data_IF_730143370109
#
_entry.id   IF_730143370109
#
_cell.length_a   1.000
_cell.length_b   1.000
_cell.length_c   1.000
_cell.angle_alpha   90.00
_cell.angle_beta   90.00
_cell.angle_gamma   90.00
#
_symmetry.space_group_name_H-M   'P 1'
#
loop_
_entity.id
_entity.type
_entity.pdbx_description
1 polymer ?
#
# COMPACT_ATOMS: atom_id res chain seq x y z
N UNK A 1 22.95 28.97 6.48
CA UNK A 1 23.42 30.50 6.97
C UNK A 1 22.39 31.07 7.72
N UNK A 2 22.91 31.74 9.21
CA UNK A 2 21.59 32.17 9.63
C UNK A 2 20.75 33.12 9.49
N UNK A 3 20.81 33.63 8.10
CA UNK A 3 19.84 34.71 7.65
C UNK A 3 18.93 33.87 6.86
N UNK A 4 19.30 32.95 6.61
CA UNK A 4 18.15 31.96 5.81
C UNK A 4 17.48 31.61 6.83
N UNK A 5 17.76 31.21 8.34
CA UNK A 5 17.28 30.51 9.23
C UNK A 5 15.98 31.39 10.21
N UNK A 6 16.75 33.05 10.06
CA UNK A 6 15.76 33.70 10.67
C UNK A 6 14.58 33.99 9.33
N UNK A 7 14.98 33.92 8.10
CA UNK A 7 13.70 34.08 7.14
C UNK A 7 12.32 32.97 7.23
N UNK A 8 13.16 31.88 7.27
CA UNK A 8 12.17 30.67 7.79
C UNK A 8 11.46 30.40 8.78
N UNK A 9 12.03 30.86 9.89
CA UNK A 9 10.65 30.95 11.33
C UNK A 9 10.11 32.30 11.56
N UNK A 10 10.82 33.19 10.83
CA UNK A 10 9.57 34.01 10.67
C UNK A 10 8.34 34.11 9.65
N UNK A 11 8.49 33.16 8.52
CA UNK A 11 7.37 32.85 7.62
C UNK A 11 6.62 31.56 8.75
N UNK A 12 7.26 31.01 9.09
CA UNK A 12 6.50 30.06 10.11
C UNK A 12 5.56 30.74 11.22
N UNK A 13 6.22 32.02 11.71
CA UNK A 13 5.50 32.82 12.46
C UNK A 13 4.24 33.65 11.74
N UNK A 14 4.25 33.21 10.28
CA UNK A 14 3.48 34.45 9.13
C UNK A 14 3.53 35.90 9.87
N UNK A 15 4.62 36.13 9.99
CA UNK A 15 5.27 37.61 9.82
C UNK A 15 5.81 38.05 8.40
N UNK A 16 5.39 38.97 8.36
CA UNK A 16 6.39 39.99 7.59
C UNK A 16 7.33 40.91 8.04
N UNK A 17 8.36 41.20 7.20
CA UNK A 17 9.84 41.28 7.19
C UNK A 17 9.44 42.77 8.15
N UNK A 18 8.30 43.27 7.89
CA UNK A 18 8.04 44.68 8.33
C UNK A 18 7.54 44.54 9.76
N UNK A 19 6.74 43.68 10.19
CA UNK A 19 6.53 42.97 11.91
C UNK A 19 7.30 42.71 12.36
N UNK A 20 8.43 41.49 11.64
CA UNK A 20 9.76 41.07 12.54
C UNK A 20 10.89 42.13 12.90
N UNK A 21 10.96 42.96 11.86
CA UNK A 21 11.76 44.72 12.10
C UNK A 21 11.61 45.64 12.71
N UNK A 22 9.76 45.90 13.39
CA UNK A 22 9.36 46.95 14.10
C UNK A 22 9.89 46.95 15.37
N UNK A 23 10.45 47.92 15.36
CA UNK A 23 11.09 48.81 16.61
C UNK A 23 12.77 47.53 17.12
N UNK A 24 13.47 47.10 15.96
CA UNK A 24 14.36 46.34 16.09
C UNK A 24 15.42 46.48 15.32
N UNK A 25 15.16 47.10 14.04
CA UNK A 25 15.81 47.23 12.63
C UNK A 25 15.40 47.70 11.95
N UNK A 26 15.42 48.01 10.49
CA UNK A 26 15.05 48.62 9.13
C UNK A 26 14.88 47.02 9.02
N UNK A 27 13.56 47.06 8.13
CA UNK A 27 13.11 46.06 7.22
C UNK A 27 14.51 45.69 6.04
N UNK A 28 14.93 47.25 5.24
CA UNK A 28 16.08 47.07 4.53
C UNK A 28 17.55 45.83 4.92
N UNK A 29 17.39 46.45 6.60
CA UNK A 29 18.82 46.02 6.83
C UNK A 29 17.88 44.25 7.25
N UNK A 30 16.88 43.72 7.77
CA UNK A 30 16.76 42.77 7.74
C UNK A 30 16.13 41.72 6.34
N UNK A 31 15.86 42.47 5.36
CA UNK A 31 16.21 41.52 4.01
C UNK A 31 17.63 41.47 3.81
N UNK A 32 18.64 42.46 4.54
CA UNK A 32 20.03 42.48 3.79
C UNK A 32 20.31 41.00 4.51
N UNK A 33 20.50 40.82 5.76
CA UNK A 33 20.43 39.97 6.92
C UNK A 33 19.76 38.28 6.11
N UNK A 34 18.85 38.64 5.92
CA UNK A 34 17.62 36.92 5.12
C UNK A 34 18.48 36.69 3.69
N UNK A 35 19.07 37.46 3.48
CA UNK A 35 19.83 37.05 2.10
C UNK A 35 21.28 36.62 2.25
N UNK A 36 21.82 36.78 3.56
CA UNK A 36 22.95 36.50 3.92
C UNK A 36 23.94 37.45 3.33
N UNK A 37 23.77 38.51 2.94
CA UNK A 37 24.61 39.79 2.62
C UNK A 37 25.21 40.36 3.71
N UNK A 38 24.57 40.19 5.08
CA UNK A 38 25.16 41.43 5.48
C UNK A 38 25.06 40.24 7.27
N UNK A 39 25.91 40.11 8.06
CA UNK A 39 25.93 39.82 9.89
C UNK A 39 25.45 39.98 10.66
N UNK A 40 24.34 39.95 11.09
CA UNK A 40 23.94 40.59 12.50
C UNK A 40 24.84 40.87 13.55
N UNK A 41 24.38 41.85 14.47
CA UNK A 41 25.04 41.89 15.80
C UNK A 41 24.36 40.41 16.56
N UNK A 42 24.85 40.29 17.63
CA UNK A 42 24.29 39.57 18.35
C UNK A 42 23.22 40.16 19.42
N UNK A 43 23.01 41.06 19.27
CA UNK A 43 22.30 42.35 19.98
C UNK A 43 20.71 41.91 19.33
N UNK A 44 20.68 42.11 18.12
CA UNK A 44 20.29 41.97 16.94
C UNK A 44 19.14 40.68 17.25
N UNK A 45 20.47 39.54 17.41
CA UNK A 45 19.71 38.05 16.90
C UNK A 45 19.12 37.88 18.34
N UNK A 46 19.28 38.62 19.89
CA UNK A 46 18.54 38.46 20.53
C UNK A 46 17.37 38.67 20.74
N UNK A 47 17.13 40.17 19.71
CA UNK A 47 15.67 40.83 20.05
C UNK A 47 14.61 39.83 18.77
N UNK A 48 15.49 39.45 17.60
CA UNK A 48 14.71 38.98 16.80
C UNK A 48 14.28 37.54 17.28
N UNK A 49 14.87 36.84 18.20
CA UNK A 49 14.75 35.75 18.61
C UNK A 49 13.98 35.94 19.48
N UNK A 50 13.43 36.48 20.21
CA UNK A 50 12.63 36.97 21.19
C UNK A 50 11.33 36.69 20.83
N UNK A 51 11.29 37.76 19.37
CA UNK A 51 10.21 38.41 18.87
C UNK A 51 9.71 36.81 18.17
N UNK A 52 10.53 35.93 17.56
CA UNK A 52 10.49 34.48 16.92
C UNK A 52 9.97 34.00 17.70
N UNK A 53 9.58 33.77 19.13
CA UNK A 53 9.78 33.02 20.10
C UNK A 53 10.50 31.91 19.89
N UNK A 54 11.45 32.19 19.95
CA UNK A 54 13.09 30.99 19.71
C UNK A 54 14.25 31.78 20.93
N UNK A 55 14.95 30.71 20.76
CA UNK A 55 16.11 31.07 21.07
C UNK A 55 17.41 31.14 20.69
N UNK A 56 18.20 32.10 20.12
CA UNK A 56 19.37 32.58 19.59
C UNK A 56 20.43 31.10 18.98
N UNK A 57 20.27 30.04 19.70
CA UNK A 57 20.48 28.80 19.23
C UNK A 57 20.07 28.06 18.21
N UNK A 58 18.52 28.69 17.86
CA UNK A 58 17.86 27.85 17.50
C UNK A 58 18.19 28.88 15.76
N UNK A 59 18.71 29.49 15.36
CA UNK A 59 19.62 30.40 14.60
C UNK A 59 20.98 29.16 14.18
N UNK A 60 21.73 29.33 14.85
CA UNK A 60 22.80 28.35 14.76
C UNK A 60 22.72 26.83 14.70
N UNK A 61 21.44 26.43 14.68
CA UNK A 61 21.78 25.03 14.68
C UNK A 61 22.07 24.39 13.18
N UNK A 62 23.19 23.53 13.13
CA UNK A 62 23.38 22.72 11.81
C UNK A 62 22.39 22.66 11.34
N UNK A 63 21.86 22.68 9.95
CA UNK A 63 20.83 22.07 9.25
C UNK A 63 20.45 20.84 9.25
N UNK A 64 20.19 19.59 9.96
CA UNK A 64 19.69 18.16 10.28
C UNK A 64 18.74 18.61 11.18
N UNK A 65 17.93 19.58 12.07
CA UNK A 65 17.22 19.46 12.42
C UNK A 65 16.04 20.42 12.34
N UNK A 66 15.68 20.45 10.87
CA UNK A 66 14.33 21.35 11.08
C UNK A 66 13.29 20.83 11.55
N UNK A 67 12.63 21.44 12.07
CA UNK A 67 11.03 20.93 13.03
C UNK A 67 10.71 21.35 11.31
N UNK A 68 9.99 20.14 10.54
CA UNK A 68 9.48 20.95 9.09
C UNK A 68 8.03 20.92 10.16
N UNK A 69 7.22 22.06 9.48
CA UNK A 69 5.89 22.36 9.76
C UNK A 69 5.03 20.95 9.70
N UNK A 70 4.84 20.74 10.57
CA UNK A 70 3.46 19.26 10.64
C UNK A 70 2.79 19.43 9.68
N UNK A 71 2.14 20.78 9.44
CA UNK A 71 1.31 20.54 8.40
C UNK A 71 1.89 20.59 7.27
N UNK A 72 3.00 20.64 6.68
CA UNK A 72 4.04 20.67 5.75
C UNK A 72 4.30 19.28 5.06
N UNK A 73 4.87 18.24 5.78
CA UNK A 73 4.77 16.91 6.32
C UNK A 73 3.26 16.26 6.38
N UNK A 74 1.81 16.67 6.55
CA UNK A 74 1.31 16.25 6.44
C UNK A 74 0.25 16.13 4.80
N UNK A 75 0.94 17.72 4.42
CA UNK A 75 0.37 17.81 2.94
C UNK A 75 1.47 16.69 1.97
N UNK A 76 2.59 16.74 2.17
CA UNK A 76 3.20 15.73 1.45
C UNK A 76 2.68 14.47 1.94
N UNK A 77 2.91 13.45 2.97
CA UNK A 77 2.10 12.62 3.14
C UNK A 77 0.88 12.31 2.26
N UNK A 78 -0.06 13.17 2.48
CA UNK A 78 -1.36 12.96 1.53
C UNK A 78 -1.06 13.26 -0.08
N UNK A 79 0.26 14.00 -0.53
CA UNK A 79 0.62 14.02 -1.55
C UNK A 79 1.08 12.50 -2.67
N UNK A 80 2.27 11.88 -1.69
CA UNK A 80 2.85 10.88 -2.19
C UNK A 80 1.83 9.67 -1.82
N UNK A 81 0.92 9.80 -0.69
CA UNK A 81 -0.11 8.79 -0.46
C UNK A 81 -0.44 8.32 -1.57
N UNK A 82 -1.56 9.82 -2.58
CA UNK A 82 -1.63 8.97 -3.69
C UNK A 82 -0.91 9.09 -4.75
N UNK A 83 0.26 8.86 -4.89
CA UNK A 83 1.17 8.99 -6.17
C UNK A 83 1.64 6.93 -6.02
N UNK A 84 1.78 6.79 -4.38
CA UNK A 84 2.16 5.66 -4.70
C UNK A 84 0.84 4.55 -4.84
N UNK A 85 -0.62 5.06 -4.51
CA UNK A 85 -1.83 4.50 -5.00
C UNK A 85 -2.06 4.66 -6.70
N UNK A 86 -1.54 5.46 -7.35
CA UNK A 86 -1.73 5.59 -8.52
C UNK A 86 -0.11 4.66 -9.05
N UNK A 87 0.72 3.90 -8.63
CA UNK A 87 1.76 3.54 -9.28
C UNK A 87 2.73 4.71 -9.69
N UNK A 88 2.91 5.78 -9.41
CA UNK A 88 3.85 6.96 -9.97
C UNK A 88 4.96 7.07 -9.21
N UNK A 89 5.60 5.79 -9.01
CA UNK A 89 6.89 5.38 -8.13
C UNK A 89 8.43 6.29 -8.47
N UNK A 90 8.53 7.05 -10.01
CA UNK A 90 9.67 7.89 -10.08
C UNK A 90 9.54 9.09 -9.35
N UNK A 91 8.25 9.17 -8.91
CA UNK A 91 7.96 10.76 -8.56
C UNK A 91 7.88 10.33 -6.53
N UNK A 92 7.77 9.27 -6.42
CA UNK A 92 7.92 9.05 -4.80
C UNK A 92 9.44 8.93 -4.24
N UNK A 93 10.38 8.88 -5.08
CA UNK A 93 11.68 9.03 -5.24
C UNK A 93 12.15 10.36 -4.57
N UNK A 94 11.62 11.48 -4.42
CA UNK A 94 11.14 12.57 -4.42
C UNK A 94 11.04 12.87 -2.34
N UNK A 95 10.29 11.78 -2.10
CA UNK A 95 9.98 11.80 -0.92
C UNK A 95 10.73 11.04 -0.28
N UNK A 96 11.43 9.59 -0.68
CA UNK A 96 12.51 9.07 -0.13
C UNK A 96 13.59 10.15 0.41
N UNK A 97 13.96 10.79 -0.83
CA UNK A 97 15.23 11.43 -0.39
C UNK A 97 15.11 12.77 0.44
N UNK A 98 13.80 12.98 0.82
CA UNK A 98 13.65 13.78 1.95
C UNK A 98 14.22 13.08 3.50
N UNK A 99 14.10 11.43 3.92
CA UNK A 99 14.67 11.13 5.08
C UNK A 99 13.59 11.12 6.18
N UNK A 100 12.37 11.62 6.07
CA UNK A 100 11.11 12.04 6.49
C UNK A 100 10.78 10.82 7.47
N UNK A 101 11.40 9.54 7.21
CA UNK A 101 11.17 8.59 8.40
C UNK A 101 12.52 8.96 9.49
N UNK A 102 13.68 9.16 9.45
CA UNK A 102 14.47 10.08 10.09
C UNK A 102 13.95 10.86 11.51
N UNK A 103 12.98 11.69 11.18
CA UNK A 103 12.07 12.99 11.59
C UNK A 103 11.70 12.55 13.09
N UNK A 104 11.87 12.44 14.63
CA UNK A 104 11.80 11.92 16.01
C UNK A 104 10.43 12.96 15.82
N UNK A 105 10.44 14.01 15.54
CA UNK A 105 8.89 14.65 16.13
C UNK A 105 7.69 14.31 15.26
N UNK A 106 7.70 13.89 14.17
CA UNK A 106 6.68 13.29 13.67
C UNK A 106 5.74 12.70 14.91
N UNK A 107 4.02 13.01 14.79
CA UNK A 107 2.98 11.95 15.36
C UNK A 107 3.16 10.49 14.84
N UNK A 108 3.06 9.16 15.80
CA UNK A 108 3.58 7.91 15.57
C UNK A 108 2.59 7.82 14.32
N UNK A 109 1.19 7.86 14.18
CA UNK A 109 0.28 7.43 13.02
C UNK A 109 0.78 8.14 11.75
N UNK A 110 1.78 9.48 11.79
CA UNK A 110 1.81 9.97 10.46
C UNK A 110 3.22 9.51 10.02
N UNK A 111 4.24 9.21 11.22
CA UNK A 111 5.65 8.40 10.98
C UNK A 111 5.39 6.73 10.49
N UNK A 112 4.21 6.40 10.79
CA UNK A 112 3.23 5.20 10.45
C UNK A 112 3.05 5.28 8.92
N UNK A 113 2.22 6.30 8.40
CA UNK A 113 1.96 6.41 7.24
C UNK A 113 3.72 6.77 6.27
N UNK A 114 4.16 7.55 6.88
CA UNK A 114 5.53 7.58 6.05
C UNK A 114 6.33 6.60 5.69
N UNK A 115 6.88 5.57 6.91
CA UNK A 115 7.07 3.99 6.63
C UNK A 115 6.07 3.14 5.65
N UNK A 116 4.93 3.70 5.66
CA UNK A 116 4.34 2.82 4.75
C UNK A 116 4.95 3.30 3.33
N UNK A 117 4.69 4.45 3.03
CA UNK A 117 5.34 4.81 1.63
C UNK A 117 6.64 4.26 1.33
N UNK A 118 7.03 4.64 2.74
CA UNK A 118 8.66 3.72 2.03
C UNK A 118 8.58 2.26 1.97
N UNK A 119 8.01 1.44 2.53
CA UNK A 119 7.73 0.61 2.62
C UNK A 119 7.33 -0.25 0.79
N UNK A 120 6.44 0.71 0.27
CA UNK A 120 5.46 0.63 -1.37
C UNK A 120 6.48 0.41 -2.21
N UNK A 121 7.09 1.58 -1.99
CA UNK A 121 8.38 2.50 -2.94
C UNK A 121 9.18 1.54 -2.90
N UNK A 122 10.42 0.72 -1.65
CA UNK A 122 11.05 -0.50 -1.68
C UNK A 122 10.55 -1.51 -2.50
N UNK A 123 9.55 -1.97 -2.36
CA UNK A 123 8.58 -3.25 -2.56
C UNK A 123 8.94 -3.18 -4.73
N UNK A 124 8.46 -1.73 -4.72
CA UNK A 124 8.53 -1.19 -6.31
C UNK A 124 10.16 -1.79 -6.68
N UNK A 125 11.19 -1.07 -5.95
CA UNK A 125 12.38 -1.27 -6.55
C UNK A 125 13.01 -2.65 -6.51
N UNK A 126 12.34 -3.75 -5.51
CA UNK A 126 12.74 -4.96 -5.15
C UNK A 126 13.40 -4.87 -4.16
N UNK A 127 13.55 -3.87 -2.91
CA UNK A 127 14.49 -4.49 -2.07
C UNK A 127 13.87 -4.56 -0.84
N UNK A 128 13.81 -6.10 -0.79
CA UNK A 128 12.55 -7.00 -0.05
C UNK A 128 13.06 -6.26 1.84
N UNK A 129 14.63 -6.61 1.57
CA UNK A 129 15.15 -6.48 3.17
C UNK A 129 14.78 -4.89 3.94
N UNK A 130 14.53 -3.70 3.16
CA UNK A 130 13.97 -2.17 3.11
C UNK A 130 12.31 -2.49 3.32
N UNK A 131 11.39 -3.44 2.18
CA UNK A 131 10.52 -3.49 2.35
C UNK A 131 10.00 -4.31 3.74
N UNK A 132 10.06 -5.13 4.22
CA UNK A 132 9.97 -5.35 5.35
C UNK A 132 10.08 -4.61 6.97
N UNK A 133 11.59 -3.93 6.71
CA UNK A 133 11.74 -2.92 7.55
C UNK A 133 10.52 -2.23 8.11
N UNK A 134 10.69 -0.99 6.51
CA UNK A 134 9.67 -0.35 6.92
C UNK A 134 8.25 -0.71 7.14
N UNK A 135 7.52 -1.62 6.33
CA UNK A 135 6.54 -2.64 6.83
C UNK A 135 6.03 -2.48 8.27
N UNK A 136 7.22 -3.44 8.86
CA UNK A 136 6.86 -3.69 10.05
C UNK A 136 6.95 -1.98 11.34
N UNK A 137 7.71 -1.04 10.86
CA UNK A 137 7.64 0.18 11.60
C UNK A 137 6.41 0.69 10.77
N UNK A 138 5.57 0.38 10.04
CA UNK A 138 4.44 1.55 9.55
C UNK A 138 3.54 0.43 10.47
N UNK A 139 3.48 -0.51 10.76
CA UNK A 139 2.37 -1.84 11.63
C UNK A 139 2.75 -1.34 13.45
N UNK A 140 3.65 -1.38 13.77
CA UNK A 140 4.49 -0.65 15.01
C UNK A 140 3.63 0.73 15.15
N UNK A 141 3.81 1.83 14.46
CA UNK A 141 3.45 3.06 14.48
C UNK A 141 1.67 3.23 14.31
N UNK A 142 1.35 2.42 13.66
CA UNK A 142 -0.08 2.83 12.73
C UNK A 142 -0.65 2.27 14.10
N UNK A 143 -0.55 0.70 14.86
CA UNK A 143 -1.27 0.84 16.07
C UNK A 143 -1.71 1.24 17.55
N UNK A 144 -0.77 2.31 17.24
CA UNK A 144 -0.95 3.36 18.62
C UNK A 144 -2.38 3.79 18.30
N UNK A 145 -3.12 3.83 17.69
CA UNK A 145 -4.55 4.59 16.76
C UNK A 145 -5.28 3.82 16.80
N UNK A 146 -6.71 3.48 16.69
CA UNK A 146 -7.96 2.67 15.73
C UNK A 146 -7.44 2.27 14.45
N UNK A 147 -7.93 1.44 14.27
CA UNK A 147 -7.63 0.27 13.10
C UNK A 147 -8.27 1.30 12.08
N UNK A 148 -7.05 2.04 10.81
CA UNK A 148 -7.60 2.20 9.75
C UNK A 148 -7.31 2.03 8.88
N UNK A 149 -7.18 3.05 7.51
CA UNK A 149 -7.20 2.78 6.53
C UNK A 149 -5.54 2.41 5.84
N UNK A 150 -5.14 3.43 6.53
CA UNK A 150 -3.40 2.80 6.67
C UNK A 150 -3.07 1.49 7.16
N UNK A 151 -3.19 1.35 8.40
CA UNK A 151 -3.31 0.17 9.03
C UNK A 151 -3.58 -1.04 8.15
N UNK A 152 -4.75 -0.86 7.85
CA UNK A 152 -5.04 -2.29 6.90
C UNK A 152 -4.35 -1.93 5.70
N UNK A 153 -3.94 -1.09 4.67
CA UNK A 153 -2.50 -1.07 3.67
C UNK A 153 -1.52 -1.81 4.23
N UNK A 154 -0.68 -1.33 5.35
CA UNK A 154 0.16 -1.72 6.21
C UNK A 154 -0.27 -3.43 6.38
N UNK A 155 -1.30 -4.39 6.80
CA UNK A 155 -1.65 -5.59 6.88
C UNK A 155 -1.26 -6.08 5.46
N UNK A 156 -2.04 -5.96 4.65
CA UNK A 156 -2.12 -6.32 3.57
C UNK A 156 -0.83 -6.59 2.92
N UNK A 157 -0.24 -5.20 3.06
CA UNK A 157 1.40 -5.57 2.43
C UNK A 157 2.68 -6.44 3.54
N UNK A 158 1.98 -6.65 4.70
CA UNK A 158 2.66 -7.69 5.63
C UNK A 158 2.21 -8.91 5.77
N UNK A 159 1.03 -9.10 5.37
CA UNK A 159 0.47 -10.52 4.81
C UNK A 159 1.02 -11.26 3.04
N UNK A 160 1.03 -10.19 2.34
CA UNK A 160 1.74 -10.10 0.99
C UNK A 160 3.12 -10.64 1.52
N UNK A 161 3.79 -10.05 1.84
CA UNK A 161 5.38 -10.11 2.40
C UNK A 161 5.32 -12.00 3.56
N UNK A 162 4.47 -11.84 3.78
CA UNK A 162 4.81 -13.21 5.05
C UNK A 162 3.90 -14.49 4.12
N UNK A 163 3.19 -14.64 3.13
CA UNK A 163 2.84 -15.20 2.12
C UNK A 163 3.87 -15.96 1.07
N UNK A 164 4.72 -14.45 0.91
CA UNK A 164 5.95 -14.89 -0.15
C UNK A 164 7.06 -15.79 0.59
N UNK A 165 7.05 -15.56 1.99
CA UNK A 165 8.28 -16.33 2.96
C UNK A 165 7.39 -17.43 3.49
N UNK A 166 6.40 -17.86 2.61
CA UNK A 166 5.79 -19.34 2.97
C UNK A 166 5.06 -19.44 3.84
N UNK A 167 5.00 -18.34 4.93
CA UNK A 167 4.46 -18.25 6.40
C UNK A 167 2.59 -17.70 6.24
N UNK A 168 2.15 -18.77 4.85
CA UNK A 168 0.81 -18.38 4.64
C UNK A 168 -0.62 -18.66 5.80
N UNK A 169 0.29 -19.25 6.57
CA UNK A 169 -0.96 -19.07 8.41
C UNK A 169 -0.19 -18.04 8.79
N UNK A 170 0.97 -17.58 9.35
CA UNK A 170 0.72 -16.05 9.85
C UNK A 170 0.59 -14.89 9.50
N UNK A 171 -0.07 -14.81 7.99
CA UNK A 171 -0.50 -13.81 7.02
C UNK A 171 -1.99 -14.23 6.88
N UNK A 172 -2.51 -15.15 7.19
CA UNK A 172 -4.42 -15.59 7.41
C UNK A 172 -4.47 -15.07 8.79
N UNK A 173 -3.72 -15.41 9.73
CA UNK A 173 -4.00 -15.12 10.83
C UNK A 173 -4.25 -13.29 11.67
N UNK A 174 -3.48 -12.41 11.06
CA UNK A 174 -2.98 -11.34 10.96
C UNK A 174 -4.45 -10.31 10.09
N UNK A 175 -4.71 -11.01 8.98
CA UNK A 175 -5.58 -10.36 8.00
C UNK A 175 -7.16 -10.63 9.02
N UNK A 176 -7.15 -11.73 9.71
CA UNK A 176 -8.40 -12.50 10.06
C UNK A 176 -8.97 -11.50 11.26
N UNK A 177 -7.83 -11.57 12.07
CA UNK A 177 -6.95 -10.44 13.36
C UNK A 177 -7.92 -8.96 12.64
N UNK A 178 -7.57 -9.04 11.97
CA UNK A 178 -7.42 -7.14 10.98
C UNK A 178 -9.38 -7.10 10.29
N UNK A 179 -9.56 -7.83 10.28
CA UNK A 179 -11.38 -8.09 9.89
C UNK A 179 -12.27 -8.14 11.09
N UNK A 180 -11.83 -8.95 11.99
CA UNK A 180 -12.55 -9.08 13.30
C UNK A 180 -12.55 -7.43 13.65
N UNK A 181 -11.26 -7.14 13.82
CA UNK A 181 -11.39 -5.47 14.28
C UNK A 181 -12.24 -4.90 13.34
N UNK A 182 -12.04 -4.73 12.52
CA UNK A 182 -12.80 -3.58 11.47
C UNK A 182 -14.57 -3.98 11.78
N UNK A 183 -15.04 -5.09 11.50
CA UNK A 183 -16.13 -5.14 11.22
C UNK A 183 -16.74 -4.96 12.81
N UNK A 184 -16.20 -5.15 13.87
CA UNK A 184 -16.80 -4.94 15.22
C UNK A 184 -17.50 -3.27 15.20
N UNK A 185 -17.13 -2.41 14.52
CA UNK A 185 -17.11 -1.15 14.01
C UNK A 185 -18.16 -0.91 13.20
N UNK A 186 -18.98 -1.61 12.96
CA UNK A 186 -20.50 -1.50 12.11
C UNK A 186 -20.62 -1.12 10.74
N UNK A 187 -19.54 -0.48 10.06
CA UNK A 187 -19.44 0.15 8.72
C UNK A 187 -18.43 -0.69 7.97
N UNK A 188 -19.39 -1.57 6.92
CA UNK A 188 -18.68 -1.83 6.10
C UNK A 188 -18.15 -0.96 4.89
N UNK A 189 -16.95 -1.10 4.45
CA UNK A 189 -15.91 -0.13 3.59
C UNK A 189 -15.10 -1.29 2.86
N UNK A 190 -14.62 -0.18 1.64
CA UNK A 190 -13.68 -1.04 0.76
C UNK A 190 -12.43 -1.55 1.76
N UNK A 191 -11.70 -1.49 2.88
CA UNK A 191 -11.06 -2.27 3.64
C UNK A 191 -11.81 -3.55 3.65
N UNK A 192 -12.49 -3.90 4.31
CA UNK A 192 -13.21 -5.42 4.06
C UNK A 192 -13.41 -6.16 3.04
N UNK A 193 -13.57 -5.47 2.13
CA UNK A 193 -13.24 -5.53 0.52
C UNK A 193 -11.57 -6.11 0.23
N UNK A 194 -11.00 -5.51 0.77
CA UNK A 194 -9.35 -5.99 0.19
C UNK A 194 -9.05 -6.76 1.38
N UNK A 195 -9.07 -7.23 2.32
CA UNK A 195 -8.57 -7.63 3.64
C UNK A 195 -9.41 -9.35 2.92
N UNK A 196 -10.86 -9.19 3.13
CA UNK A 196 -11.42 -10.49 1.96
C UNK A 196 -10.99 -11.10 1.02
N UNK A 197 -10.67 -10.02 0.70
CA UNK A 197 -9.39 -10.43 -1.00
C UNK A 197 -8.55 -11.24 -0.79
N UNK A 198 -7.05 -10.24 -0.18
CA UNK A 198 -5.82 -10.83 0.47
C UNK A 198 -6.40 -12.74 1.41
N UNK A 199 -7.42 -12.26 2.04
CA UNK A 199 -7.81 -14.12 2.60
C UNK A 199 -8.45 -15.18 2.09
N UNK A 200 -8.61 -15.04 0.74
CA UNK A 200 -9.02 -15.80 -0.35
C UNK A 200 -7.87 -16.63 -1.27
N UNK A 201 -6.66 -15.73 -1.24
CA UNK A 201 -5.94 -15.86 -1.82
C UNK A 201 -4.94 -16.48 -1.01
N UNK A 202 -4.64 -16.47 0.00
CA UNK A 202 -4.39 -17.31 1.14
C UNK A 202 -5.12 -18.59 1.48
N UNK A 203 -6.13 -18.37 1.72
CA UNK A 203 -6.86 -19.70 1.89
C UNK A 203 -6.64 -20.75 0.46
N UNK A 204 -6.90 -19.80 -0.68
CA UNK A 204 -6.44 -20.92 -1.92
C UNK A 204 -5.32 -21.26 -1.42
N UNK A 205 -4.02 -21.06 -0.64
CA UNK A 205 -2.56 -21.34 -1.02
C UNK A 205 -3.00 -22.28 0.10
N UNK A 206 -3.12 -21.98 0.89
CA UNK A 206 -3.92 -23.02 2.13
C UNK A 206 -4.45 -24.54 1.98
N UNK A 207 -4.92 -24.26 0.64
CA UNK A 207 -5.76 -25.41 0.45
C UNK A 207 -7.53 -25.61 1.28
N UNK A 208 -8.02 -24.39 1.64
CA UNK A 208 -9.10 -23.96 2.35
C UNK A 208 -10.03 -23.49 1.29
N UNK A 209 -10.48 -24.45 -0.20
CA UNK A 209 -11.68 -24.04 -1.04
C UNK A 209 -12.68 -23.79 -0.28
N UNK A 210 -13.75 -24.20 0.27
CA UNK A 210 -14.63 -24.00 0.27
C UNK A 210 -15.04 -22.61 1.37
N UNK A 211 -13.72 -22.34 2.40
CA UNK A 211 -13.47 -20.90 3.21
C UNK A 211 -13.07 -20.18 1.75
N UNK A 212 -12.55 -20.02 1.48
CA UNK A 212 -11.94 -19.20 0.39
C UNK A 212 -13.18 -19.12 -0.60
N UNK A 213 -14.07 -19.86 -0.59
CA UNK A 213 -15.24 -19.89 -1.85
C UNK A 213 -16.64 -18.93 -1.25
N UNK A 214 -16.67 -19.07 0.11
CA UNK A 214 -17.64 -18.45 0.71
C UNK A 214 -17.11 -16.85 1.54
N UNK A 215 -15.88 -16.44 0.98
CA UNK A 215 -15.16 -15.34 0.93
C UNK A 215 -15.42 -14.62 -0.09
N UNK A 216 -15.09 -14.98 -1.11
CA UNK A 216 -15.82 -14.67 -2.59
C UNK A 216 -17.34 -14.33 -2.45
N UNK A 217 -17.85 -14.95 -1.76
CA UNK A 217 -19.43 -14.78 -2.35
C UNK A 217 -19.72 -13.54 -1.33
N UNK A 218 -19.17 -13.03 0.42
CA UNK A 218 -19.30 -12.36 0.60
C UNK A 218 -18.60 -11.15 0.19
N UNK A 219 -17.50 -11.25 -0.45
CA UNK A 219 -16.89 -10.02 -1.13
C UNK A 219 -18.05 -9.27 -2.27
N UNK A 220 -18.38 -9.93 -2.94
CA UNK A 220 -19.66 -9.92 -3.91
C UNK A 220 -21.39 -9.34 -3.31
N UNK A 221 -21.37 -9.57 -2.76
CA UNK A 221 -22.32 -8.97 -1.42
C UNK A 221 -22.12 -7.93 -0.64
N UNK A 222 -20.76 -7.56 -0.53
CA UNK A 222 -20.18 -6.09 0.38
C UNK A 222 -19.88 -5.30 -0.96
N UNK A 223 -19.57 -5.76 -2.01
CA UNK A 223 -19.37 -4.71 -3.23
C UNK A 223 -20.69 -4.34 -3.82
N UNK A 224 -21.79 -5.36 -4.12
CA UNK A 224 -23.28 -4.60 -4.40
C UNK A 224 -23.99 -3.56 -3.41
N UNK A 225 -23.52 -3.79 -2.25
CA UNK A 225 -23.93 -3.18 -1.52
C UNK A 225 -23.35 -1.67 -1.30
N UNK A 226 -22.54 -1.48 -1.37
CA UNK A 226 -21.38 -0.25 -1.60
C UNK A 226 -21.29 -0.27 -2.80
N UNK A 227 -21.94 -0.41 -4.29
CA UNK A 227 -21.45 0.24 -5.25
C UNK A 227 -20.20 0.49 -5.92
N UNK A 228 -19.06 -0.56 -5.25
CA UNK A 228 -17.36 -0.59 -5.88
C UNK A 228 -17.48 -1.50 -6.20
N UNK A 229 -16.31 -1.66 -6.80
CA UNK A 229 -15.63 -3.01 -7.43
C UNK A 229 -14.32 -3.18 -7.50
N UNK A 230 -13.96 -4.18 -7.26
CA UNK A 230 -12.38 -4.19 -6.97
C UNK A 230 -11.46 -5.63 -7.34
N UNK A 231 -10.96 -5.77 -8.32
CA UNK A 231 -10.00 -6.51 -8.90
C UNK A 231 -10.78 -7.80 -8.93
N UNK A 232 -12.24 -7.33 -9.99
CA UNK A 232 -13.22 -8.20 -10.43
C UNK A 232 -12.85 -9.08 -11.21
N UNK A 233 -12.52 -9.28 -12.21
CA UNK A 233 -11.37 -10.25 -12.99
C UNK A 233 -10.82 -11.53 -12.20
N UNK A 234 -9.90 -11.12 -11.29
CA UNK A 234 -9.06 -11.84 -10.49
C UNK A 234 -9.50 -12.56 -9.60
N UNK A 235 -11.17 -12.03 -8.82
CA UNK A 235 -11.86 -12.04 -7.86
C UNK A 235 -12.55 -13.21 -8.63
N UNK A 236 -13.40 -13.31 -10.12
CA UNK A 236 -13.70 -14.25 -10.48
C UNK A 236 -12.88 -15.57 -10.86
N UNK A 237 -11.73 -15.36 -11.20
CA UNK A 237 -10.82 -16.29 -11.15
C UNK A 237 -10.40 -16.94 -9.94
N UNK A 238 -10.54 -16.48 -9.14
CA UNK A 238 -10.23 -17.28 -7.78
C UNK A 238 -11.74 -17.97 -7.56
N UNK A 239 -12.60 -17.44 -7.61
CA UNK A 239 -14.15 -18.03 -7.69
C UNK A 239 -14.06 -19.38 -8.30
N UNK A 240 -13.95 -19.44 -9.86
CA UNK A 240 -13.86 -20.31 -10.83
C UNK A 240 -12.81 -21.22 -10.29
N UNK A 241 -11.57 -20.89 -9.80
CA UNK A 241 -10.67 -21.80 -9.14
C UNK A 241 -11.46 -22.83 -7.93
N UNK A 242 -11.97 -22.30 -7.22
CA UNK A 242 -12.68 -22.53 -5.71
C UNK A 242 -14.11 -23.57 -6.08
N UNK A 243 -14.85 -23.36 -7.41
CA UNK A 243 -15.33 -24.28 -7.60
C UNK A 243 -15.44 -25.26 -8.27
N UNK A 244 -14.44 -25.45 -8.97
CA UNK A 244 -13.55 -26.27 -9.39
C UNK A 244 -13.15 -27.08 -8.59
N UNK A 245 -12.38 -26.75 -7.37
CA UNK A 245 -11.73 -27.61 -6.22
C UNK A 245 -12.80 -27.93 -5.56
N UNK A 246 -13.90 -27.59 -5.67
CA UNK A 246 -15.08 -28.22 -4.70
C UNK A 246 -15.96 -29.27 -5.04
N UNK A 247 -15.62 -29.80 -6.81
CA UNK A 247 -16.41 -30.42 -7.28
C UNK A 247 -17.55 -29.74 -8.60
N UNK A 248 -18.08 -28.37 -7.88
CA UNK A 248 -19.29 -27.31 -8.36
C UNK A 248 -18.70 -27.47 -10.14
N UNK A 249 -18.56 -28.75 -10.91
CA UNK A 249 -18.22 -27.77 -12.06
C UNK A 249 -18.79 -27.02 -13.64
N UNK A 250 -20.45 -27.65 -12.62
CA UNK A 250 -21.23 -26.70 -14.14
C UNK A 250 -21.28 -25.25 -13.26
N UNK A 251 -21.59 -25.45 -12.62
CA UNK A 251 -21.22 -23.49 -12.02
C UNK A 251 -19.81 -22.77 -12.38
N UNK A 252 -18.70 -23.59 -12.38
CA UNK A 252 -17.52 -22.88 -12.75
C UNK A 252 -17.39 -22.52 -14.43
N UNK A 253 -18.23 -23.51 -15.30
CA UNK A 253 -18.65 -23.41 -16.88
C UNK A 253 -19.57 -22.20 -17.12
N UNK A 254 -20.33 -22.42 -16.41
CA UNK A 254 -21.48 -20.75 -16.28
C UNK A 254 -21.02 -19.68 -16.20
N UNK A 255 -20.32 -19.38 -14.93
CA UNK A 255 -19.24 -18.30 -14.25
C UNK A 255 -18.61 -17.92 -15.52
N UNK A 256 -17.62 -19.01 -15.87
CA UNK A 256 -16.56 -18.90 -17.33
C UNK A 256 -17.74 -18.06 -18.45
N UNK A 257 -18.20 -18.55 -18.29
CA UNK A 257 -18.86 -18.22 -20.17
C UNK A 257 -18.37 -18.18 -21.18
N UNK A 258 -18.29 -17.73 -21.66
CA UNK A 258 -17.48 -17.42 -23.29
C UNK A 258 -16.00 -17.14 -23.09
N UNK A 259 -15.87 -16.54 -21.85
CA UNK A 259 -14.41 -16.03 -21.95
C UNK A 259 -12.67 -16.47 -22.60
N UNK A 260 -12.37 -15.85 -23.22
CA UNK A 260 -11.53 -16.48 -23.91
C UNK A 260 -9.60 -16.49 -23.32
N UNK A 261 -10.29 -16.24 -22.23
CA UNK A 261 -8.97 -15.74 -21.20
C UNK A 261 -8.05 -16.93 -20.55
N UNK A 262 -6.94 -17.29 -20.32
CA UNK A 262 -6.17 -18.58 -20.67
C UNK A 262 -6.47 -19.08 -18.89
N UNK A 263 -6.88 -18.61 -18.25
CA UNK A 263 -7.05 -19.24 -17.00
C UNK A 263 -8.73 -19.43 -16.58
N UNK A 264 -9.45 -19.37 -17.04
CA UNK A 264 -10.99 -19.04 -17.72
C UNK A 264 -10.94 -20.64 -18.31
N UNK A 265 -10.04 -20.38 -19.57
CA UNK A 265 -9.79 -21.80 -20.61
C UNK A 265 -10.10 -23.02 -19.65
N UNK A 266 -8.68 -23.23 -18.69
CA UNK A 266 -8.04 -24.27 -18.23
C UNK A 266 -8.26 -24.78 -17.03
N UNK A 267 -9.63 -23.66 -16.62
CA UNK A 267 -10.98 -24.65 -15.52
C UNK A 267 -11.88 -24.69 -16.17
N UNK A 268 -12.29 -24.10 -17.54
CA UNK A 268 -13.63 -24.50 -18.70
C UNK A 268 -12.87 -26.32 -18.80
N UNK A 269 -12.19 -26.21 -19.65
CA UNK A 269 -11.41 -27.88 -19.93
C UNK A 269 -11.30 -28.39 -19.27
N UNK A 270 -10.66 -28.75 -17.86
CA UNK A 270 -10.49 -29.38 -16.71
C UNK A 270 -12.10 -29.60 -15.92
N UNK A 271 -13.05 -28.82 -16.25
CA UNK A 271 -14.35 -28.88 -15.90
C UNK A 271 -15.60 -29.57 -16.84
N UNK A 272 -15.00 -29.64 -18.07
CA UNK A 272 -15.54 -30.55 -19.37
C UNK A 272 -14.75 -31.75 -19.20
N UNK A 273 -13.48 -31.82 -18.85
CA UNK A 273 -13.32 -33.46 -18.53
C UNK A 273 -13.42 -34.28 -17.67
N UNK A 274 -13.93 -33.42 -16.42
CA UNK A 274 -14.41 -33.61 -15.19
C UNK A 274 -16.02 -34.52 -15.36
N UNK A 275 -16.65 -34.14 -16.24
CA UNK A 275 -18.14 -34.04 -16.67
C UNK A 275 -18.12 -35.06 -17.61
N UNK A 276 -16.99 -35.94 -18.53
CA UNK A 276 -16.96 -37.17 -19.10
C UNK A 276 -17.10 -36.09 -20.60
N UNK A 277 -16.69 -34.86 -20.85
CA UNK A 277 -17.27 -34.42 -21.99
C UNK A 277 -15.52 -34.67 -22.97
N UNK A 278 -14.70 -35.43 -22.78
CA UNK A 278 -13.58 -35.30 -22.70
C UNK A 278 -12.98 -35.09 -24.47
N UNK A 279 -14.15 -35.05 -25.66
CA UNK A 279 -13.79 -34.10 -26.84
C UNK A 279 -13.39 -32.83 -26.65
N UNK A 280 -14.89 -32.23 -25.85
CA UNK A 280 -14.78 -30.74 -26.27
C UNK A 280 -13.42 -30.54 -25.04
N UNK A 281 -13.44 -31.06 -24.33
CA UNK A 281 -12.07 -30.36 -23.26
C UNK A 281 -11.02 -30.72 -23.90
N UNK A 282 -10.74 -31.51 -24.68
CA UNK A 282 -9.31 -31.88 -25.69
C UNK A 282 -9.23 -30.91 -26.83
N UNK A 283 -10.60 -30.43 -27.33
CA UNK A 283 -10.01 -29.72 -28.52
C UNK A 283 -9.87 -28.14 -27.57
N UNK A 284 -10.87 -27.86 -26.28
CA UNK A 284 -10.47 -26.81 -25.72
C UNK A 284 -9.09 -26.53 -25.05
N UNK A 285 -8.52 -27.27 -24.91
CA UNK A 285 -6.89 -27.73 -24.34
C UNK A 285 -6.18 -27.30 -25.10
N UNK A 286 -5.90 -27.70 -26.65
CA UNK A 286 -5.22 -27.47 -27.41
C UNK A 286 -5.24 -25.60 -28.47
N UNK A 287 -6.89 -25.29 -27.68
CA UNK A 287 -6.97 -24.31 -28.52
C UNK A 287 -6.08 -23.15 -27.51
N UNK A 288 -5.65 -23.66 -26.16
CA UNK A 288 -5.09 -22.64 -25.08
C UNK A 288 -3.25 -22.26 -25.83
N UNK A 289 -2.54 -21.50 -25.90
CA UNK A 289 -1.22 -21.47 -26.07
C UNK A 289 -0.01 -21.84 -25.30
N UNK A 290 1.02 -22.80 -26.29
CA UNK A 290 1.58 -23.35 -25.89
C UNK A 290 2.43 -22.85 -24.60
N UNK A 291 2.99 -23.66 -23.47
CA UNK A 291 4.05 -23.04 -21.93
C UNK A 291 4.96 -22.25 -22.23
N UNK A 292 4.96 -21.41 -22.78
CA UNK A 292 6.16 -20.44 -22.46
C UNK A 292 6.33 -19.38 -21.79
N UNK A 293 6.46 -19.57 -20.32
CA UNK A 293 6.26 -18.95 -19.04
C UNK A 293 4.89 -18.70 -18.48
N UNK A 294 5.23 -19.24 -17.09
CA UNK A 294 4.22 -19.38 -16.03
C UNK A 294 2.88 -18.98 -16.22
N UNK A 295 1.99 -20.54 -17.17
CA UNK A 295 0.56 -20.07 -18.13
C UNK A 295 -0.30 -19.62 -16.86
N UNK A 296 -0.46 -19.33 -15.61
CA UNK A 296 -1.05 -18.59 -14.54
C UNK A 296 -0.32 -17.97 -13.86
N UNK A 297 -0.98 -17.05 -13.09
CA UNK A 297 -0.73 -15.90 -12.02
C UNK A 297 -1.08 -17.03 -10.51
N UNK A 298 -1.61 -17.92 -10.96
CA UNK A 298 -2.33 -18.83 -9.80
C UNK A 298 -1.41 -20.64 -9.72
N UNK A 299 -0.90 -20.48 -9.15
CA UNK A 299 -0.02 -21.82 -8.74
C UNK A 299 -1.16 -23.31 -9.28
N UNK A 300 -2.02 -23.08 -8.37
CA UNK A 300 -3.08 -24.00 -8.53
C UNK A 300 -3.88 -24.31 -9.52
N UNK A 301 -3.42 -23.35 -10.80
CA UNK A 301 -4.60 -23.18 -12.06
C UNK A 301 -3.67 -24.12 -13.06
N UNK A 302 -2.26 -23.86 -12.85
CA UNK A 302 -0.68 -24.78 -13.66
C UNK A 302 -0.77 -25.84 -13.14
N UNK A 303 -1.51 -26.44 -12.20
CA UNK A 303 -1.35 -27.94 -11.45
C UNK A 303 -2.93 -27.93 -12.72
N UNK A 304 -4.11 -27.93 -12.27
CA UNK A 304 -5.08 -28.11 -13.20
C UNK A 304 -4.46 -28.53 -15.25
N UNK A 305 -3.57 -27.36 -15.23
CA UNK A 305 -3.40 -27.88 -16.70
C UNK A 305 -2.34 -28.78 -17.17
N UNK A 306 -1.22 -29.23 -15.93
CA UNK A 306 -0.50 -30.19 -15.93
C UNK A 306 -1.43 -31.68 -16.10
N UNK A 307 -2.50 -32.01 -14.81
CA UNK A 307 -2.92 -32.91 -15.05
C UNK A 307 -3.78 -32.93 -15.84
N UNK A 308 -4.24 -32.06 -16.30
CA UNK A 308 -5.10 -32.41 -17.75
C UNK A 308 -4.37 -32.72 -18.85
N UNK A 309 -3.22 -32.05 -19.14
CA UNK A 309 -2.20 -32.49 -19.98
C UNK A 309 -1.68 -33.73 -19.98
N UNK A 310 -1.34 -34.37 -18.95
CA UNK A 310 -1.00 -35.60 -18.54
C UNK A 310 -2.09 -36.76 -18.53
N UNK A 311 -3.58 -36.26 -18.97
CA UNK A 311 -4.53 -37.15 -19.10
C UNK A 311 -4.65 -37.17 -20.24
N UNK A 312 -5.21 -36.38 -21.38
CA UNK A 312 -5.57 -35.83 -22.35
C UNK A 312 -4.31 -35.96 -23.26
N UNK A 313 -3.35 -35.81 -23.15
CA UNK A 313 -2.09 -35.79 -23.78
C UNK A 313 -1.32 -36.91 -23.81
N UNK A 314 -2.27 -38.05 -23.40
CA UNK A 314 -1.44 -38.80 -23.76
C UNK A 314 -2.02 -39.71 -24.75
N UNK A 315 -1.74 -39.71 -25.69
CA UNK A 315 -1.00 -40.35 -27.15
C UNK A 315 -0.33 -39.61 -28.26
#
# INVERSE_FOLDING_TARGET
>A
MIGQRIKEIRNNNNLTQEELADGIISRTYLSLIEKGTVQPSTNVLVKLSKRLNCTVNDFMAEVSHFKYNNFEILREIGHYELKVDNEDYEIVKHFIDKEYEQIEDVPLPDSGRIHLIYARYFKFKGDLKRTKLHTDKALQKLSTIAVNQHYVNAVLLKSELLAEDGETDAAIDILEETVYLTTKFGELNISDIKLRFALVKCYIIFKQYYTAYRLTTDIKQISSRLNITYKEEKLKKYEMLTLVKLGKYKDALELAGDSSETDAGIMRAYSLWQLDKVKEADQLLKAIPAPDKEISSIPQISGLYKELTGRLGGL
#
